data_IF_953243664757
#
_entry.id   IF_953243664757
#
_cell.length_a   1.000
_cell.length_b   1.000
_cell.length_c   1.000
_cell.angle_alpha   90.00
_cell.angle_beta   90.00
_cell.angle_gamma   90.00
#
_symmetry.space_group_name_H-M   'P 1'
#
loop_
_entity.id
_entity.type
_entity.pdbx_description
1 polymer ?
#
# COMPACT_ATOMS: atom_id res chain seq x y z
N UNK A 1 79.63 11.17 23.46
CA UNK A 1 77.97 10.78 24.24
C UNK A 1 76.73 11.64 23.41
N UNK A 2 76.42 11.15 21.91
CA UNK A 2 75.59 12.23 21.07
C UNK A 2 75.25 11.67 19.82
N UNK A 3 74.68 10.40 19.56
CA UNK A 3 74.22 9.79 18.70
C UNK A 3 72.80 8.98 18.66
N UNK A 4 71.64 9.26 19.76
CA UNK A 4 70.43 9.24 19.56
C UNK A 4 69.18 10.54 19.29
N UNK A 5 69.71 11.62 18.26
CA UNK A 5 68.29 12.54 18.07
C UNK A 5 68.32 12.51 16.76
N UNK A 6 69.17 12.02 16.06
CA UNK A 6 68.57 11.59 14.50
C UNK A 6 67.71 10.71 14.32
N UNK A 7 68.01 9.55 15.03
CA UNK A 7 66.74 8.20 14.70
C UNK A 7 65.35 8.83 15.37
N UNK A 8 65.33 9.59 15.98
CA UNK A 8 64.15 9.60 16.47
C UNK A 8 62.69 10.96 15.60
N UNK A 9 63.54 11.60 15.04
CA UNK A 9 63.00 12.63 14.53
C UNK A 9 62.58 11.95 13.12
N UNK A 10 63.16 11.09 12.94
CA UNK A 10 62.34 9.95 11.65
C UNK A 10 61.13 9.33 11.68
N UNK A 11 61.17 9.10 12.93
CA UNK A 11 60.39 7.65 13.16
C UNK A 11 58.89 9.33 13.71
N UNK A 12 59.08 10.33 14.52
CA UNK A 12 57.79 10.99 14.65
C UNK A 12 57.45 12.03 13.35
N UNK A 13 58.34 11.73 12.20
CA UNK A 13 57.96 12.05 10.60
C UNK A 13 56.85 11.44 9.73
N UNK A 14 57.21 9.92 10.55
CA UNK A 14 56.71 8.90 9.90
C UNK A 14 54.98 8.68 10.57
N UNK A 15 55.28 9.05 12.42
CA UNK A 15 53.78 8.82 12.97
C UNK A 15 52.21 10.31 12.21
N UNK A 16 53.37 11.38 11.83
CA UNK A 16 52.56 12.34 11.60
C UNK A 16 51.84 12.22 10.10
N UNK A 17 52.74 11.43 9.51
CA UNK A 17 52.40 11.28 8.01
C UNK A 17 51.11 10.38 7.97
N UNK A 18 50.96 9.09 9.03
CA UNK A 18 49.69 8.32 9.34
C UNK A 18 49.04 9.16 9.84
N UNK A 19 48.88 9.96 10.86
CA UNK A 19 47.56 10.56 11.18
C UNK A 19 46.53 11.73 10.21
N UNK A 20 47.73 12.26 8.97
CA UNK A 20 46.99 12.34 8.36
C UNK A 20 46.31 11.95 7.33
N UNK A 21 46.60 10.34 7.17
CA UNK A 21 45.69 9.34 6.15
C UNK A 21 44.39 9.00 7.14
N UNK A 22 43.91 9.52 8.57
CA UNK A 22 43.35 8.97 8.80
C UNK A 22 42.29 9.86 8.50
N UNK A 23 41.74 9.97 7.75
CA UNK A 23 40.38 10.12 7.31
C UNK A 23 39.17 9.64 7.77
N UNK A 24 38.38 10.12 8.68
CA UNK A 24 36.92 9.69 9.57
C UNK A 24 36.11 8.96 7.97
N UNK A 25 35.66 7.79 7.98
CA UNK A 25 35.09 7.31 6.96
C UNK A 25 33.53 7.64 7.46
N UNK A 26 32.78 8.73 7.06
CA UNK A 26 31.70 8.28 7.96
C UNK A 26 30.82 7.03 6.77
N UNK A 27 30.57 6.05 7.78
CA UNK A 27 29.54 5.53 6.94
C UNK A 27 28.17 6.17 6.42
N UNK A 28 27.44 5.85 5.55
CA UNK A 28 26.45 6.62 5.14
C UNK A 28 25.35 6.01 5.88
N UNK A 29 24.78 7.74 6.26
CA UNK A 29 23.83 7.23 7.49
C UNK A 29 22.53 6.93 6.67
N UNK A 30 22.02 5.74 6.92
CA UNK A 30 20.81 5.53 6.19
C UNK A 30 19.52 6.14 5.55
N UNK A 31 19.62 7.69 6.41
CA UNK A 31 18.54 8.59 5.48
C UNK A 31 19.33 9.28 4.05
N UNK A 32 20.70 9.10 3.99
CA UNK A 32 21.04 9.42 2.57
C UNK A 32 21.45 8.34 1.61
N UNK A 33 21.28 7.33 2.30
CA UNK A 33 21.25 6.23 1.37
C UNK A 33 19.79 6.32 0.53
N UNK A 34 18.91 6.27 1.58
CA UNK A 34 17.72 6.32 0.93
C UNK A 34 17.53 7.35 -0.02
N UNK A 35 18.06 8.94 0.29
CA UNK A 35 18.02 10.06 -0.58
C UNK A 35 18.77 9.80 -1.70
N UNK A 36 19.75 9.25 -1.66
CA UNK A 36 20.35 8.45 -2.67
C UNK A 36 19.99 7.90 -4.16
N UNK A 37 19.16 6.74 -3.36
CA UNK A 37 18.56 5.48 -3.99
C UNK A 37 17.67 6.37 -4.88
N UNK A 38 16.12 7.16 -3.90
CA UNK A 38 15.45 8.06 -5.01
C UNK A 38 16.00 9.22 -5.93
N UNK A 39 16.46 9.79 -5.08
CA UNK A 39 17.50 10.97 -6.13
C UNK A 39 17.24 10.26 -7.28
N UNK A 40 18.50 9.12 -7.75
CA UNK A 40 18.42 8.42 -8.66
C UNK A 40 17.69 7.93 -9.53
N UNK A 41 16.56 7.21 -9.04
CA UNK A 41 15.55 6.70 -9.62
C UNK A 41 14.78 8.06 -10.09
N UNK A 42 14.38 9.15 -9.49
CA UNK A 42 13.89 10.45 -10.16
C UNK A 42 14.86 11.05 -11.32
N UNK A 43 16.09 10.79 -11.38
CA UNK A 43 16.99 11.50 -12.37
C UNK A 43 16.76 10.64 -13.49
N UNK A 44 16.56 9.64 -13.76
CA UNK A 44 16.52 8.63 -14.62
C UNK A 44 14.94 8.42 -15.02
N UNK A 45 13.75 9.10 -14.62
CA UNK A 45 12.47 8.76 -14.74
C UNK A 45 11.87 7.92 -14.19
N UNK A 46 12.71 7.09 -13.36
CA UNK A 46 11.95 5.43 -12.94
C UNK A 46 11.15 6.20 -11.71
N UNK A 47 10.90 7.12 -11.57
CA UNK A 47 10.21 7.52 -9.99
C UNK A 47 9.66 9.13 -10.08
N UNK A 48 8.07 9.20 -9.87
CA UNK A 48 7.79 10.31 -9.79
C UNK A 48 6.84 10.32 -8.75
N UNK A 49 6.86 10.68 -7.84
CA UNK A 49 6.04 10.62 -6.23
C UNK A 49 6.70 10.72 -5.13
N UNK A 50 5.90 10.54 -4.08
CA UNK A 50 6.11 11.00 -2.13
C UNK A 50 6.66 9.80 -1.26
N UNK A 51 7.81 9.61 -0.75
CA UNK A 51 7.82 8.78 -0.18
C UNK A 51 8.34 9.13 1.84
N UNK A 52 7.58 8.35 2.66
CA UNK A 52 7.84 8.19 3.85
C UNK A 52 7.96 7.20 4.44
N UNK A 53 9.39 7.01 5.23
CA UNK A 53 9.51 5.82 5.58
C UNK A 53 9.64 5.78 7.49
N UNK A 54 9.18 5.09 8.09
CA UNK A 54 9.34 5.35 9.52
C UNK A 54 9.63 4.00 10.29
N UNK A 55 10.38 4.18 11.08
CA UNK A 55 11.32 3.29 12.27
C UNK A 55 10.12 3.12 13.40
N UNK A 56 9.99 1.99 14.47
CA UNK A 56 9.49 2.37 15.73
C UNK A 56 8.32 3.34 15.48
N UNK A 57 7.48 3.76 14.51
CA UNK A 57 6.49 5.03 14.85
C UNK A 57 7.12 6.86 14.66
N UNK A 58 8.35 6.42 14.03
CA UNK A 58 9.21 7.71 13.81
C UNK A 58 10.17 7.95 12.37
N UNK A 59 8.99 9.03 11.92
CA UNK A 59 9.84 9.07 10.26
C UNK A 59 11.56 9.21 10.39
N UNK A 60 12.11 8.63 9.17
CA UNK A 60 13.59 8.52 9.33
C UNK A 60 14.04 8.84 7.85
N UNK A 61 12.90 9.06 7.08
CA UNK A 61 12.90 9.57 5.64
C UNK A 61 12.07 10.20 5.12
N UNK A 62 11.39 11.29 4.66
CA UNK A 62 10.28 11.93 4.00
C UNK A 62 11.33 12.61 2.91
N UNK A 63 10.40 12.06 1.46
CA UNK A 63 11.13 13.22 0.63
C UNK A 63 9.99 13.26 -0.54
N UNK A 64 10.09 14.44 -1.75
CA UNK A 64 9.46 14.40 -2.46
C UNK A 64 10.42 14.71 -4.26
N UNK A 65 9.53 13.98 -5.16
CA UNK A 65 10.44 14.14 -6.55
C UNK A 65 9.91 13.66 -7.54
N UNK A 66 9.67 14.63 -8.26
CA UNK A 66 9.38 15.21 -9.89
C UNK A 66 7.99 16.08 -9.92
N UNK A 67 7.20 15.79 -10.15
CA UNK A 67 6.15 16.90 -10.85
C UNK A 67 4.21 16.33 -10.39
N UNK A 68 3.58 17.19 -9.60
CA UNK A 68 2.32 16.70 -9.43
C UNK A 68 1.37 17.03 -11.37
N UNK A 69 2.14 17.89 -12.04
CA UNK A 69 0.92 18.39 -13.24
C UNK A 69 3.52 18.85 -13.87
N UNK A 70 3.01 17.36 -15.21
CA UNK A 70 4.10 17.09 -15.76
C UNK A 70 4.30 18.38 -16.92
N UNK A 71 3.01 19.26 -17.74
CA UNK A 71 3.15 20.29 -18.61
C UNK A 71 3.53 21.62 -17.61
N UNK A 72 2.50 21.80 -17.02
CA UNK A 72 3.08 23.02 -16.18
C UNK A 72 4.53 22.91 -14.89
N UNK A 73 4.87 21.92 -14.82
CA UNK A 73 6.15 21.68 -14.18
C UNK A 73 6.14 21.87 -12.70
N UNK A 74 4.59 21.27 -12.13
CA UNK A 74 4.14 21.73 -10.72
C UNK A 74 5.06 20.41 -9.80
N UNK A 75 5.86 21.24 -9.23
CA UNK A 75 7.01 20.23 -7.95
C UNK A 75 5.99 19.24 -7.13
N UNK A 76 6.47 18.40 -6.51
CA UNK A 76 5.61 17.75 -6.12
C UNK A 76 6.06 18.12 -4.23
N UNK A 77 5.35 18.07 -3.53
CA UNK A 77 5.61 17.97 -2.39
C UNK A 77 4.43 17.26 -0.77
N UNK A 78 5.35 17.77 0.04
CA UNK A 78 4.23 16.57 0.93
C UNK A 78 2.90 16.70 1.61
N UNK A 79 2.07 17.76 1.02
CA UNK A 79 0.87 18.46 0.47
C UNK A 79 0.33 17.76 -0.13
N UNK A 80 0.82 17.28 -1.68
CA UNK A 80 0.06 16.88 -3.15
C UNK A 80 -0.41 15.53 -2.49
N UNK A 81 -1.71 16.28 -3.28
CA UNK A 81 -3.10 14.34 -3.35
C UNK A 81 -2.72 13.68 -4.71
N UNK A 82 -3.07 12.45 -4.11
CA UNK A 82 -3.07 10.90 -5.08
C UNK A 82 -3.95 10.48 -4.75
N UNK A 83 -4.52 9.74 -6.22
CA UNK A 83 -5.78 8.76 -6.12
C UNK A 83 -5.00 7.63 -5.45
N UNK A 84 -5.61 7.54 -4.38
CA UNK A 84 -5.18 6.30 -3.54
C UNK A 84 -5.48 4.90 -4.47
N UNK A 85 -6.36 4.80 -5.27
CA UNK A 85 -6.95 3.43 -5.48
C UNK A 85 -7.18 2.34 -4.88
N UNK A 86 -6.38 1.58 -4.84
CA UNK A 86 -7.01 -0.20 -4.07
C UNK A 86 -5.92 0.11 -2.68
N UNK A 87 -5.30 1.22 -2.71
CA UNK A 87 -5.10 1.34 -0.93
C UNK A 87 -6.29 1.77 -0.77
N UNK A 88 -7.09 2.65 -0.89
CA UNK A 88 -8.71 2.67 -0.38
C UNK A 88 -9.09 1.39 0.31
N UNK A 89 -9.21 0.32 -0.16
CA UNK A 89 -9.96 -0.81 0.41
C UNK A 89 -9.15 -1.39 1.94
N UNK A 90 -8.42 -0.63 1.96
CA UNK A 90 -8.20 -0.73 3.56
C UNK A 90 -8.76 0.08 4.71
N UNK A 91 -9.40 1.28 4.11
CA UNK A 91 -10.32 2.25 4.82
C UNK A 91 -11.46 1.69 4.66
N UNK A 92 -11.80 1.03 3.58
CA UNK A 92 -12.91 0.68 3.42
C UNK A 92 -13.23 -0.93 4.70
N UNK A 93 -12.40 -2.06 4.22
CA UNK A 93 -12.48 -3.10 5.08
C UNK A 93 -12.53 -2.96 6.93
N UNK A 94 -11.29 -1.55 7.09
CA UNK A 94 -11.65 -1.11 8.64
C UNK A 94 -13.02 -0.09 8.97
N UNK A 95 -14.07 0.24 7.84
CA UNK A 95 -15.12 0.60 8.08
C UNK A 95 -16.06 -0.84 8.43
N UNK A 96 -16.24 -1.21 7.81
CA UNK A 96 -17.17 -2.50 8.07
C UNK A 96 -16.52 -3.24 9.11
N UNK A 97 -15.08 -3.41 9.94
CA UNK A 97 -14.94 -3.82 10.80
C UNK A 97 -15.31 -2.94 12.15
N UNK A 98 -15.57 -1.76 11.83
CA UNK A 98 -16.33 -1.01 12.93
C UNK A 98 -18.14 -0.62 13.15
N UNK A 99 -18.24 -1.48 11.62
CA UNK A 99 -19.65 -1.80 11.14
C UNK A 99 -20.24 -3.27 12.60
N UNK A 100 -19.44 -4.04 12.28
CA UNK A 100 -19.12 -5.25 13.09
C UNK A 100 -19.12 -5.01 14.58
N UNK A 101 -18.30 -4.26 15.07
CA UNK A 101 -17.79 -3.81 16.70
C UNK A 101 -19.14 -3.64 16.83
N UNK A 102 -19.97 -2.65 16.28
CA UNK A 102 -21.23 -1.88 16.16
C UNK A 102 -22.33 -3.00 16.80
N UNK A 103 -22.18 -4.50 16.33
CA UNK A 103 -23.86 -5.01 15.98
C UNK A 103 -24.53 -4.69 14.54
N UNK A 104 -23.80 -3.45 13.63
CA UNK A 104 -24.55 -3.42 12.38
C UNK A 104 -24.98 -4.10 11.56
N UNK A 105 -23.47 -4.77 11.40
CA UNK A 105 -23.61 -6.04 10.35
C UNK A 105 -22.77 -7.50 11.19
N UNK A 106 -23.06 -8.44 10.89
CA UNK A 106 -22.28 -9.80 10.76
C UNK A 106 -21.38 -9.89 9.34
N UNK A 107 -20.46 -10.77 9.88
CA UNK A 107 -19.45 -10.49 8.51
C UNK A 107 -20.39 -12.11 7.43
N UNK A 108 -20.39 -13.21 8.16
CA UNK A 108 -21.08 -14.44 7.81
C UNK A 108 -22.50 -14.47 6.86
N UNK A 109 -23.19 -12.83 7.32
CA UNK A 109 -24.44 -12.99 6.87
C UNK A 109 -24.67 -12.57 5.08
N UNK A 110 -25.49 -12.63 4.62
CA UNK A 110 -25.67 -12.99 2.81
C UNK A 110 -25.97 -11.49 2.85
N UNK A 111 -25.05 -11.69 1.82
CA UNK A 111 -24.81 -10.12 1.29
C UNK A 111 -26.79 -9.76 0.35
N UNK A 112 -27.14 -10.42 0.07
CA UNK A 112 -28.83 -9.96 -0.12
C UNK A 112 -29.61 -9.54 0.47
N UNK A 113 -28.98 -9.72 2.09
CA UNK A 113 -30.01 -9.00 3.48
C UNK A 113 -29.58 -6.88 3.24
N UNK A 114 -28.37 -6.90 2.24
CA UNK A 114 -28.18 -5.19 2.49
C UNK A 114 -28.33 -4.83 0.96
N UNK A 115 -28.43 -5.83 0.33
CA UNK A 115 -28.58 -5.30 -1.63
C UNK A 115 -29.54 -6.42 -2.05
N UNK A 116 -30.67 -6.72 -1.79
CA UNK A 116 -31.72 -7.42 -2.57
C UNK A 116 -31.54 -8.00 -4.20
N UNK A 117 -31.37 -6.87 -4.72
CA UNK A 117 -30.91 -6.89 -6.21
C UNK A 117 -29.96 -7.61 -6.71
N UNK A 118 -28.99 -8.01 -6.00
CA UNK A 118 -27.39 -8.69 -6.21
C UNK A 118 -27.91 -10.14 -6.46
N UNK A 119 -27.54 -10.36 -8.02
CA UNK A 119 -27.94 -12.02 -8.77
C UNK A 119 -26.25 -12.84 -7.51
N UNK A 120 -26.62 -12.70 -6.60
CA UNK A 120 -25.37 -13.42 -5.65
C UNK A 120 -25.65 -14.64 -4.12
N UNK A 121 -26.73 -15.38 -4.51
CA UNK A 121 -27.19 -16.39 -3.48
C UNK A 121 -25.91 -16.71 -2.59
N UNK A 122 -26.18 -16.52 -1.68
CA UNK A 122 -24.92 -17.13 -0.47
C UNK A 122 -23.95 -16.47 -0.01
N UNK A 123 -23.55 -15.56 -1.08
CA UNK A 123 -22.19 -14.57 -1.16
C UNK A 123 -22.17 -13.50 0.51
N UNK A 124 -21.03 -13.73 1.19
CA UNK A 124 -20.84 -13.21 2.90
C UNK A 124 -20.14 -11.70 2.37
N UNK A 125 -20.46 -11.07 3.35
CA UNK A 125 -19.59 -9.47 3.28
C UNK A 125 -18.18 -10.70 3.86
N UNK A 126 -17.51 -11.48 4.38
CA UNK A 126 -16.21 -12.00 4.66
C UNK A 126 -16.02 -12.49 2.92
N UNK A 127 -16.65 -13.03 2.58
CA UNK A 127 -16.23 -13.10 1.23
C UNK A 127 -15.73 -12.41 0.04
N UNK A 128 -16.16 -11.02 0.39
CA UNK A 128 -15.67 -9.82 -0.06
C UNK A 128 -14.46 -9.16 0.67
N UNK A 129 -14.69 -9.52 1.81
CA UNK A 129 -13.61 -8.99 2.50
C UNK A 129 -11.81 -9.73 2.08
N UNK A 130 -12.17 -10.93 1.89
CA UNK A 130 -11.04 -11.90 1.54
C UNK A 130 -11.15 -12.07 -0.07
N UNK A 131 -12.10 -11.50 -0.77
CA UNK A 131 -11.77 -11.55 -2.33
C UNK A 131 -11.90 -12.93 -2.63
N UNK A 132 -12.96 -13.87 -2.41
CA UNK A 132 -13.42 -15.20 -2.58
C UNK A 132 -14.52 -15.56 -3.02
N UNK A 133 -15.43 -14.08 -3.10
CA UNK A 133 -16.58 -14.74 -3.80
C UNK A 133 -17.58 -14.88 -4.58
N UNK A 134 -16.08 -14.87 -5.64
CA UNK A 134 -16.24 -15.45 -7.05
C UNK A 134 -17.35 -14.49 -7.93
N UNK A 135 -17.32 -13.13 -7.63
CA UNK A 135 -17.71 -11.86 -8.23
C UNK A 135 -16.75 -11.79 -9.47
N UNK A 136 -17.01 -11.86 -10.82
CA UNK A 136 -16.37 -10.88 -11.50
C UNK A 136 -16.00 -9.27 -11.15
N UNK A 137 -14.41 -9.29 -11.95
CA UNK A 137 -14.74 -7.64 -12.01
C UNK A 137 -15.36 -6.91 -13.13
N UNK A 138 -15.98 -6.07 -12.88
CA UNK A 138 -17.37 -5.29 -13.34
C UNK A 138 -16.40 -4.12 -13.85
N UNK A 139 -15.20 -3.15 -13.23
CA UNK A 139 -14.86 -2.29 -14.19
C UNK A 139 -15.16 -2.18 -15.53
N UNK A 140 -14.42 -3.49 -16.04
CA UNK A 140 -14.22 -3.49 -17.18
C UNK A 140 -15.58 -3.94 -18.45
N UNK A 141 -16.62 -4.26 -17.54
CA UNK A 141 -18.00 -4.60 -18.05
C UNK A 141 -18.59 -3.34 -17.84
N UNK A 142 -18.74 -2.49 -17.32
CA UNK A 142 -19.65 -1.13 -16.91
C UNK A 142 -19.24 0.04 -17.77
N UNK A 143 -17.93 0.05 -18.30
CA UNK A 143 -17.59 1.35 -18.65
C UNK A 143 -18.51 1.83 -20.21
N UNK A 144 -18.92 0.83 -20.83
CA UNK A 144 -19.79 1.12 -21.73
C UNK A 144 -21.01 1.70 -21.07
N UNK A 145 -21.67 1.33 -20.32
CA UNK A 145 -22.78 0.85 -19.97
C UNK A 145 -22.86 2.01 -19.11
N UNK A 146 -21.87 2.90 -18.27
CA UNK A 146 -21.86 3.91 -17.14
C UNK A 146 -22.20 5.16 -18.29
N UNK A 147 -23.40 5.94 -18.12
CA UNK A 147 -23.82 6.94 -19.00
C UNK A 147 -23.72 8.21 -18.96
N UNK A 148 -23.19 8.46 -17.25
CA UNK A 148 -22.25 9.27 -16.75
C UNK A 148 -20.80 9.56 -17.10
N UNK A 149 -20.46 10.64 -18.06
CA UNK A 149 -19.13 11.08 -17.78
C UNK A 149 -18.14 11.49 -16.75
N UNK A 150 -19.09 11.92 -15.58
CA UNK A 150 -18.35 12.58 -14.80
C UNK A 150 -18.44 11.17 -13.35
N UNK A 151 -18.42 11.58 -11.79
CA UNK A 151 -18.02 10.71 -10.88
C UNK A 151 -19.53 9.30 -10.79
N UNK A 152 -19.45 8.25 -11.46
CA UNK A 152 -20.10 7.71 -10.92
C UNK A 152 -20.48 6.85 -9.12
N UNK A 153 -21.41 6.96 -8.64
CA UNK A 153 -22.10 6.61 -7.85
C UNK A 153 -21.95 4.85 -7.57
N UNK A 154 -22.18 4.98 -6.34
CA UNK A 154 -22.39 3.14 -6.28
C UNK A 154 -24.11 3.09 -6.32
N UNK A 155 -24.53 3.73 -6.49
CA UNK A 155 -26.02 3.50 -7.15
C UNK A 155 -26.29 3.75 -8.45
N UNK A 156 -25.18 4.65 -9.41
CA UNK A 156 -24.86 4.55 -10.66
C UNK A 156 -24.60 3.38 -10.88
N UNK A 157 -23.59 1.92 -10.41
CA UNK A 157 -23.23 0.74 -10.27
C UNK A 157 -23.89 -0.40 -10.15
N UNK A 158 -25.14 0.34 -9.28
CA UNK A 158 -26.35 -0.85 -8.57
C UNK A 158 -27.47 -1.13 -9.88
N UNK A 159 -27.57 0.56 -10.72
CA UNK A 159 -28.67 0.50 -11.65
C UNK A 159 -28.57 0.07 -12.97
N UNK A 160 -26.99 -0.70 -13.50
CA UNK A 160 -26.31 -0.86 -14.38
C UNK A 160 -26.31 -2.48 -14.20
N UNK A 161 -26.15 -3.07 -12.63
CA UNK A 161 -25.61 -3.96 -12.64
C UNK A 161 -26.72 -5.46 -12.81
N UNK A 162 -28.14 -5.51 -12.74
CA UNK A 162 -28.90 -6.15 -13.61
C UNK A 162 -28.54 -6.57 -15.34
N UNK A 163 -28.07 -5.32 -15.39
CA UNK A 163 -27.95 -5.77 -17.18
C UNK A 163 -26.32 -6.19 -17.53
N UNK A 164 -25.50 -6.43 -16.93
CA UNK A 164 -24.28 -6.54 -17.38
C UNK A 164 -23.74 -7.90 -16.31
N UNK A 165 -24.08 -8.69 -15.69
CA UNK A 165 -23.79 -9.25 -14.42
C UNK A 165 -23.98 -10.64 -15.20
N UNK A 166 -22.11 -11.39 -15.41
CA UNK A 166 -21.62 -12.57 -15.39
C UNK A 166 -22.52 -13.64 -14.53
N UNK A 167 -23.08 -14.61 -14.08
CA UNK A 167 -23.10 -16.00 -13.19
C UNK A 167 -21.67 -15.48 -12.47
N UNK A 168 -21.71 -16.05 -11.30
CA UNK A 168 -20.40 -16.15 -10.29
C UNK A 168 -19.23 -17.01 -11.03
N UNK A 169 -17.92 -16.44 -11.33
CA UNK A 169 -17.02 -17.33 -12.16
C UNK A 169 -16.28 -18.45 -11.39
N UNK A 170 -17.50 -18.99 -9.73
CA UNK A 170 -17.14 -20.11 -9.37
C UNK A 170 -18.42 -19.81 -8.23
N UNK A 171 -18.92 -20.78 -7.87
CA UNK A 171 -19.87 -20.86 -6.86
C UNK A 171 -19.11 -21.57 -5.82
N UNK A 172 -19.11 -20.83 -4.32
CA UNK A 172 -18.46 -21.47 -3.08
C UNK A 172 -18.92 -23.13 -3.04
N UNK A 173 -18.15 -23.99 -3.14
CA UNK A 173 -18.51 -25.55 -2.83
C UNK A 173 -18.63 -25.14 -1.15
N UNK A 174 -19.59 -25.49 -0.73
CA UNK A 174 -20.13 -25.43 0.46
C UNK A 174 -19.11 -27.02 0.74
N UNK A 175 -18.21 -27.14 1.45
CA UNK A 175 -17.86 -28.29 2.03
C UNK A 175 -18.98 -28.11 3.41
N UNK A 176 -18.72 -29.07 3.66
CA UNK A 176 -20.42 -28.96 4.00
C UNK A 176 -20.69 -28.47 5.68
N UNK A 177 -21.76 -27.76 6.05
CA UNK A 177 -22.11 -27.92 7.31
C UNK A 177 -22.07 -29.13 7.94
N UNK A 178 -20.64 -29.53 8.38
CA UNK A 178 -20.03 -30.36 9.94
C UNK A 178 -20.44 -30.10 11.13
N UNK A 179 -20.83 -28.88 11.31
CA UNK A 179 -20.90 -28.29 12.84
C UNK A 179 -22.91 -28.57 13.14
N UNK A 180 -23.24 -29.83 12.21
CA UNK A 180 -24.62 -30.56 13.16
C UNK A 180 -24.39 -31.50 13.90
N UNK A 181 -22.99 -32.11 13.77
CA UNK A 181 -22.53 -33.33 14.60
C UNK A 181 -22.28 -32.89 15.58
N UNK A 182 -21.76 -32.14 16.81
CA UNK A 182 -21.48 -31.84 17.36
C UNK A 182 -22.18 -31.50 18.67
N UNK A 183 -23.79 -31.31 18.47
CA UNK A 183 -24.69 -31.01 18.84
C UNK A 183 -25.81 -32.52 19.78
N UNK A 184 -24.73 -34.13 18.85
CA UNK A 184 -26.00 -35.22 19.74
C UNK A 184 -24.65 -35.41 20.50
N UNK A 185 -23.33 -34.99 21.01
CA UNK A 185 -22.83 -36.46 21.91
C UNK A 185 -22.25 -34.79 23.10
N UNK A 186 -23.26 -35.07 24.36
CA UNK A 186 -23.17 -34.49 25.71
C UNK A 186 -24.51 -34.21 26.39
#
# INVERSE_FOLDING_TARGET
MGMNKICVLKNISLLLVLFVFAVPSKGQNKTEQLDSLFRSMANRGDFNGTVLISENGKPIYKNAFGFSDLEAKVPLNDQSMFELASVSKQFTAMAILQLKEKNKLQYDEPLQKYFKELPYPGVTIRDLLQHTSGIPEFLGLTKDKLKNPGINTNADILAILPDVFPAASFQKFLIGLENTAAKKIR
#
